data_IF_337584689312
#
_entry.id   IF_337584689312
#
_cell.length_a   1.000
_cell.length_b   1.000
_cell.length_c   1.000
_cell.angle_alpha   90.00
_cell.angle_beta   90.00
_cell.angle_gamma   90.00
#
_symmetry.space_group_name_H-M   'P 1'
#
loop_
_entity.id
_entity.type
_entity.pdbx_description
1 polymer ?
#
# COMPACT_ATOMS: atom_id res chain seq x y z
N UNK A 1 -0.78 7.60 -12.96
CA UNK A 1 -0.22 6.49 -12.50
C UNK A 1 0.22 6.79 -10.96
N UNK A 2 1.77 7.25 -11.04
CA UNK A 2 2.78 7.09 -9.94
C UNK A 2 2.16 8.29 -9.12
N UNK A 3 1.12 9.41 -9.49
CA UNK A 3 0.99 10.45 -8.57
C UNK A 3 -0.63 9.24 -7.64
N UNK A 4 -1.26 8.68 -8.41
CA UNK A 4 -2.28 7.73 -8.11
C UNK A 4 -1.87 6.89 -6.55
N UNK A 5 -0.24 6.24 -7.38
CA UNK A 5 -0.07 5.17 -6.13
C UNK A 5 0.26 5.74 -5.13
N UNK A 6 1.27 6.89 -4.93
CA UNK A 6 1.50 7.75 -4.13
C UNK A 6 0.63 8.53 -3.07
N UNK A 7 -0.13 8.76 -3.67
CA UNK A 7 -1.32 9.09 -2.82
C UNK A 7 -2.29 7.57 -1.95
N UNK A 8 -2.13 6.65 -3.07
CA UNK A 8 -2.74 5.31 -2.36
C UNK A 8 -2.00 4.79 -0.74
N UNK A 9 -0.44 5.22 -1.27
CA UNK A 9 0.50 4.77 -0.24
C UNK A 9 -0.03 5.60 0.74
N UNK A 10 0.07 6.57 0.61
CA UNK A 10 0.11 7.89 2.19
C UNK A 10 -1.19 7.49 2.59
N UNK A 11 -2.20 7.45 1.83
CA UNK A 11 -3.61 7.04 2.40
C UNK A 11 -3.14 5.80 3.36
N UNK A 12 -2.52 4.53 2.95
CA UNK A 12 -2.44 3.09 3.54
C UNK A 12 -1.74 3.75 5.04
N UNK A 13 -0.17 4.37 4.59
CA UNK A 13 0.46 4.51 5.28
C UNK A 13 -0.09 5.57 6.93
N UNK A 14 -0.87 6.28 6.85
CA UNK A 14 -1.94 6.81 7.37
C UNK A 14 -2.31 5.94 8.13
N UNK A 15 -3.07 5.28 7.58
CA UNK A 15 -4.14 4.22 8.35
C UNK A 15 -3.14 3.49 9.55
N UNK A 16 -2.21 2.96 9.09
CA UNK A 16 -0.49 2.11 9.84
C UNK A 16 -0.60 2.76 10.70
N UNK A 17 0.21 4.02 10.34
CA UNK A 17 0.37 5.20 11.69
C UNK A 17 -0.54 5.16 12.98
N UNK A 18 -1.75 5.25 12.88
CA UNK A 18 -3.05 5.00 13.62
C UNK A 18 -2.67 3.72 14.36
N UNK A 19 -2.51 2.47 13.29
CA UNK A 19 -2.36 1.50 14.19
C UNK A 19 -0.86 1.18 15.30
N UNK A 20 -0.06 2.31 15.55
CA UNK A 20 1.46 2.25 15.18
C UNK A 20 2.14 1.63 14.71
N UNK A 21 1.80 1.27 13.21
CA UNK A 21 3.04 1.04 12.20
C UNK A 21 3.32 1.66 10.96
N UNK A 22 4.24 1.56 10.99
CA UNK A 22 4.93 2.57 9.96
C UNK A 22 5.54 1.40 8.49
N UNK A 23 5.27 1.84 7.38
CA UNK A 23 5.82 1.14 6.00
C UNK A 23 7.17 2.59 5.70
N UNK A 24 8.10 2.19 6.45
CA UNK A 24 9.48 3.24 5.89
C UNK A 24 10.28 2.28 5.29
N UNK A 25 10.76 2.88 4.21
CA UNK A 25 11.34 2.56 3.13
C UNK A 25 13.23 2.01 3.35
N UNK A 26 13.43 2.80 4.13
CA UNK A 26 14.86 3.53 4.52
C UNK A 26 15.08 2.25 5.74
N UNK A 27 14.77 1.78 6.18
CA UNK A 27 14.88 1.00 7.75
C UNK A 27 15.63 -0.21 7.53
N UNK A 28 16.39 -0.49 6.65
CA UNK A 28 17.43 -1.83 6.35
C UNK A 28 17.76 -2.53 7.54
N UNK A 29 18.08 -1.40 8.29
CA UNK A 29 18.98 -1.97 9.76
C UNK A 29 19.03 -1.14 11.02
N UNK A 30 17.51 -1.52 11.09
CA UNK A 30 17.51 -1.10 12.41
C UNK A 30 17.23 -2.18 13.47
N UNK A 31 17.83 -2.47 14.61
CA UNK A 31 17.71 -3.80 15.54
C UNK A 31 16.00 -3.84 15.89
N UNK A 32 16.01 -5.32 15.98
CA UNK A 32 14.24 -5.43 16.55
C UNK A 32 14.18 -4.44 17.67
N UNK A 33 14.88 -4.14 18.67
CA UNK A 33 14.75 -3.23 19.92
C UNK A 33 14.58 -1.97 19.48
N UNK A 34 15.07 -1.35 18.47
CA UNK A 34 15.11 0.31 18.05
C UNK A 34 13.12 -0.33 17.35
N UNK A 35 12.84 -1.19 16.45
CA UNK A 35 11.95 -1.46 15.66
C UNK A 35 10.76 -1.43 17.00
N UNK A 36 11.12 -1.97 17.96
CA UNK A 36 10.18 -2.08 19.14
C UNK A 36 10.20 -1.02 19.58
N UNK A 37 10.60 0.19 20.46
CA UNK A 37 10.56 1.17 20.56
C UNK A 37 9.79 2.14 19.98
N UNK A 38 9.55 2.34 18.91
CA UNK A 38 9.00 2.84 17.68
C UNK A 38 7.42 2.73 17.80
N UNK A 39 7.45 1.52 17.59
CA UNK A 39 6.13 0.91 17.68
C UNK A 39 5.51 0.39 18.73
N UNK A 40 5.53 1.13 20.07
CA UNK A 40 5.57 1.38 21.58
C UNK A 40 3.65 1.72 21.27
N UNK A 41 2.82 2.51 20.21
CA UNK A 41 1.71 2.37 20.23
C UNK A 41 1.00 1.20 20.07
N UNK A 42 1.72 0.24 18.86
CA UNK A 42 1.60 -1.12 18.82
C UNK A 42 1.36 -1.99 19.39
N UNK A 43 2.42 -1.72 20.66
CA UNK A 43 2.68 -2.61 21.40
C UNK A 43 1.05 -2.54 22.66
N UNK A 44 1.07 -1.81 23.14
CA UNK A 44 -0.02 -1.12 24.15
C UNK A 44 -1.45 -1.23 23.04
N UNK A 45 -1.82 -1.20 21.91
CA UNK A 45 -3.10 -1.84 21.28
C UNK A 45 -3.30 -3.67 21.49
N UNK A 46 -1.76 -4.11 20.76
CA UNK A 46 -1.56 -5.21 20.63
C UNK A 46 -1.94 -6.01 22.33
N UNK A 47 -1.23 -5.29 23.35
CA UNK A 47 -1.74 -5.59 24.81
C UNK A 47 -2.95 -5.69 25.04
N UNK A 48 -3.75 -4.36 25.18
CA UNK A 48 -5.14 -4.06 24.96
C UNK A 48 -6.20 -5.49 24.63
N UNK A 49 -6.19 -5.87 23.94
CA UNK A 49 -6.68 -6.48 22.86
C UNK A 49 -6.55 -7.78 22.84
N UNK A 50 -5.44 -8.41 23.85
CA UNK A 50 -4.75 -9.87 24.47
C UNK A 50 -5.77 -9.82 25.21
N UNK A 51 -5.68 -8.94 26.12
CA UNK A 51 -6.56 -8.62 27.43
C UNK A 51 -8.08 -8.57 27.63
N UNK A 52 -8.31 -8.36 26.60
CA UNK A 52 -10.08 -8.25 25.97
C UNK A 52 -10.03 -9.86 25.76
N UNK A 53 -9.27 -10.27 24.79
CA UNK A 53 -9.82 -11.78 24.51
C UNK A 53 -9.27 -12.59 25.67
N UNK A 54 -7.95 -13.00 26.63
CA UNK A 54 -8.43 -13.38 27.50
C UNK A 54 -9.53 -13.10 28.29
N UNK A 55 -10.15 -11.73 28.70
CA UNK A 55 -11.27 -11.80 29.04
C UNK A 55 -12.72 -12.35 28.94
N UNK A 56 -12.55 -12.35 27.41
CA UNK A 56 -13.57 -13.00 26.95
C UNK A 56 -13.63 -14.83 26.82
N UNK A 57 -12.28 -15.40 27.01
CA UNK A 57 -12.07 -16.74 27.61
C UNK A 57 -12.40 -16.97 28.93
N UNK A 58 -11.97 -16.18 29.82
CA UNK A 58 -12.35 -16.55 30.99
C UNK A 58 -13.64 -16.35 31.51
N UNK A 59 -14.58 -15.44 30.91
CA UNK A 59 -15.67 -15.40 30.51
C UNK A 59 -16.72 -16.47 29.86
N UNK A 60 -16.01 -17.34 29.39
CA UNK A 60 -16.90 -18.19 28.46
C UNK A 60 -16.28 -19.88 29.58
N UNK A 61 -15.17 -19.67 30.01
CA UNK A 61 -15.11 -21.04 30.97
C UNK A 61 -16.09 -21.16 31.98
N UNK A 62 -16.20 -19.43 33.05
CA UNK A 62 -17.10 -20.10 33.60
C UNK A 62 -18.45 -19.92 33.12
N UNK A 63 -18.87 -19.46 32.30
CA UNK A 63 -20.26 -19.46 31.44
C UNK A 63 -20.26 -21.03 31.42
N UNK A 64 -19.43 -22.03 30.81
CA UNK A 64 -19.18 -23.50 30.37
C UNK A 64 -19.09 -24.28 32.28
N UNK A 65 -18.92 -23.78 33.00
CA UNK A 65 -19.12 -24.52 34.86
C UNK A 65 -20.29 -23.80 35.08
N UNK A 66 -20.84 -22.80 35.24
CA UNK A 66 -21.94 -22.48 35.91
C UNK A 66 -23.49 -22.65 34.65
N UNK A 67 -22.72 -23.99 33.93
CA UNK A 67 -24.05 -24.46 33.05
C UNK A 67 -25.37 -23.25 32.45
N UNK A 68 -24.31 -22.43 32.29
CA UNK A 68 -25.24 -21.11 31.36
C UNK A 68 -25.12 -21.68 29.83
N UNK A 69 -26.32 -21.30 29.21
CA UNK A 69 -27.10 -21.82 28.23
C UNK A 69 -26.02 -21.65 26.79
N UNK A 70 -25.78 -22.58 25.77
CA UNK A 70 -25.21 -22.21 24.70
C UNK A 70 -25.32 -21.23 23.83
N UNK A 71 -26.66 -20.18 23.78
CA UNK A 71 -26.67 -19.37 22.78
C UNK A 71 -25.92 -18.33 23.85
N UNK A 72 -25.88 -17.99 24.98
CA UNK A 72 -25.13 -16.68 25.49
C UNK A 72 -23.16 -17.14 24.97
N UNK A 73 -22.91 -18.56 24.86
CA UNK A 73 -21.46 -18.77 24.53
C UNK A 73 -20.86 -18.74 23.45
N UNK A 74 -21.85 -18.73 22.27
CA UNK A 74 -22.22 -18.64 20.86
C UNK A 74 -22.12 -17.13 20.49
N UNK A 75 -22.61 -16.31 21.21
CA UNK A 75 -22.36 -15.08 20.90
C UNK A 75 -21.25 -14.05 21.17
N UNK A 76 -20.12 -14.89 21.82
CA UNK A 76 -18.61 -14.51 22.19
C UNK A 76 -17.57 -14.99 21.24
N UNK A 77 -18.41 -15.66 20.31
CA UNK A 77 -17.32 -16.43 19.31
C UNK A 77 -17.23 -15.26 18.64
N UNK A 78 -18.03 -14.94 17.43
CA UNK A 78 -17.33 -13.80 16.28
C UNK A 78 -16.65 -12.93 16.83
N UNK A 79 -16.65 -12.21 18.21
CA UNK A 79 -15.98 -11.14 18.85
C UNK A 79 -14.58 -11.58 18.88
N UNK A 80 -14.34 -12.66 19.43
CA UNK A 80 -12.87 -13.64 19.79
C UNK A 80 -12.45 -14.25 18.23
N UNK A 81 -13.33 -14.38 17.16
CA UNK A 81 -12.60 -14.45 16.18
C UNK A 81 -12.25 -13.11 15.24
N UNK A 82 -12.88 -12.47 15.50
CA UNK A 82 -12.40 -10.94 15.25
C UNK A 82 -10.68 -9.89 15.54
N UNK A 83 -10.97 -10.78 17.10
CA UNK A 83 -9.81 -10.70 17.52
C UNK A 83 -8.59 -11.04 17.34
N UNK A 84 -8.96 -12.44 16.82
CA UNK A 84 -7.42 -13.37 16.54
C UNK A 84 -7.23 -13.06 14.95
N UNK A 85 -8.45 -12.67 14.50
CA UNK A 85 -7.74 -12.62 12.82
C UNK A 85 -7.22 -10.68 12.61
N UNK A 86 -7.25 -9.60 13.64
CA UNK A 86 -6.94 -8.70 13.57
C UNK A 86 -5.52 -8.59 13.91
N UNK A 87 -5.21 -9.59 15.17
CA UNK A 87 -3.88 -9.56 15.89
C UNK A 87 -2.86 -10.30 14.23
N UNK A 88 -3.14 -11.43 14.01
CA UNK A 88 -2.87 -12.44 12.92
C UNK A 88 -2.81 -11.38 11.44
N UNK A 89 -3.27 -10.27 11.40
CA UNK A 89 -3.26 -9.33 9.97
C UNK A 89 -1.79 -8.24 10.76
N UNK A 90 -1.65 -8.15 12.09
CA UNK A 90 -1.08 -6.66 12.03
C UNK A 90 0.33 -7.75 12.65
N UNK A 91 0.53 -8.62 13.28
CA UNK A 91 1.27 -9.53 13.66
C UNK A 91 2.21 -10.22 12.14
N UNK A 92 1.25 -10.21 10.63
CA UNK A 92 1.78 -10.36 9.26
C UNK A 92 2.66 -9.48 8.81
N UNK A 93 1.51 -8.27 9.00
CA UNK A 93 2.34 -7.11 8.31
C UNK A 93 3.64 -6.68 9.07
N UNK A 94 3.75 -6.73 10.30
CA UNK A 94 4.94 -6.55 10.86
C UNK A 94 6.31 -7.64 10.30
N UNK A 95 5.89 -8.91 10.56
CA UNK A 95 6.54 -9.95 9.76
C UNK A 95 7.18 -9.87 8.47
N UNK A 96 6.04 -9.78 7.49
CA UNK A 96 6.44 -9.02 6.24
C UNK A 96 6.88 -8.06 5.88
N UNK A 97 7.17 -7.22 7.07
CA UNK A 97 7.62 -5.58 6.46
C UNK A 97 8.50 -5.56 5.45
N UNK A 98 9.00 -6.33 5.61
CA UNK A 98 10.71 -5.61 4.84
C UNK A 98 10.16 -6.51 3.34
N UNK A 99 9.19 -7.14 2.97
CA UNK A 99 8.81 -8.24 1.76
C UNK A 99 7.91 -7.10 1.32
N UNK A 100 7.30 -6.31 1.74
CA UNK A 100 6.04 -5.63 1.83
C UNK A 100 6.73 -3.88 1.13
N UNK A 101 8.06 -3.88 2.08
CA UNK A 101 8.50 -2.56 1.56
C UNK A 101 9.12 -2.85 0.18
N UNK A 102 9.91 -4.27 -0.35
CA UNK A 102 10.42 -4.40 -1.55
C UNK A 102 9.32 -4.40 -2.71
N UNK A 103 8.39 -5.25 -2.14
CA UNK A 103 7.08 -4.92 -3.28
C UNK A 103 7.06 -3.34 -3.84
N UNK A 104 7.16 -2.26 -2.82
CA UNK A 104 6.57 -1.22 -2.73
C UNK A 104 7.29 -0.20 -3.95
N UNK A 105 8.55 -0.44 -3.49
CA UNK A 105 10.01 0.20 -3.88
C UNK A 105 9.95 -0.44 -5.39
N UNK A 106 9.40 -1.85 -5.87
CA UNK A 106 9.75 -2.49 -7.08
C UNK A 106 8.31 -1.69 -7.86
N UNK A 107 7.48 -2.14 -7.09
CA UNK A 107 6.12 -1.24 -8.01
C UNK A 107 6.54 0.18 -8.33
N UNK A 108 7.19 0.67 -7.55
CA UNK A 108 7.26 2.47 -7.99
C UNK A 108 8.01 2.85 -9.10
N UNK A 109 9.73 1.70 -9.02
CA UNK A 109 10.23 1.53 -10.21
C UNK A 109 9.52 1.28 -11.82
N UNK A 110 9.08 0.15 -11.77
CA UNK A 110 8.37 0.03 -12.87
C UNK A 110 7.36 1.11 -13.02
N UNK A 111 6.74 1.63 -12.50
CA UNK A 111 5.85 3.01 -12.64
C UNK A 111 6.36 3.67 -13.34
N UNK A 112 7.67 4.52 -12.51
CA UNK A 112 8.35 5.55 -13.52
C UNK A 112 9.16 4.94 -14.45
N UNK A 113 10.01 3.74 -14.50
CA UNK A 113 10.09 3.20 -15.70
C UNK A 113 8.93 3.77 -17.20
N UNK A 114 7.94 3.09 -16.93
CA UNK A 114 6.47 2.96 -17.83
C UNK A 114 6.52 4.53 -18.37
N UNK A 115 6.13 5.68 -17.54
CA UNK A 115 6.08 6.95 -17.45
C UNK A 115 6.96 7.66 -18.91
N UNK A 116 8.26 7.01 -18.43
CA UNK A 116 9.78 7.14 -19.32
C UNK A 116 9.23 6.78 -20.37
N UNK A 117 8.89 5.47 -20.78
CA UNK A 117 8.76 4.80 -21.92
C UNK A 117 7.90 5.60 -22.91
N UNK A 118 6.64 5.82 -22.17
CA UNK A 118 5.79 6.90 -23.01
C UNK A 118 5.92 8.06 -23.04
N UNK A 119 6.66 8.94 -22.63
CA UNK A 119 7.29 9.91 -22.33
C UNK A 119 8.16 10.35 -23.96
N UNK A 120 9.66 9.21 -23.80
CA UNK A 120 10.17 9.27 -25.05
C UNK A 120 9.54 8.79 -26.40
N UNK A 121 8.36 7.84 -26.32
CA UNK A 121 7.42 7.46 -27.31
C UNK A 121 6.66 8.72 -27.90
N UNK A 122 6.25 9.49 -27.05
CA UNK A 122 5.44 10.67 -27.60
C UNK A 122 6.11 11.50 -28.06
N UNK A 123 7.28 11.87 -27.48
CA UNK A 123 8.32 12.71 -27.66
C UNK A 123 8.77 12.68 -29.19
N UNK A 124 9.32 10.95 -29.71
CA UNK A 124 9.44 10.30 -31.34
C UNK A 124 8.67 10.58 -31.90
N UNK A 125 7.10 10.52 -31.33
CA UNK A 125 6.02 10.57 -32.01
C UNK A 125 5.76 11.74 -32.97
N UNK A 126 5.87 13.26 -31.92
CA UNK A 126 6.15 14.36 -32.50
C UNK A 126 6.86 14.75 -33.77
N UNK A 127 7.89 14.91 -33.26
CA UNK A 127 9.49 14.81 -33.98
C UNK A 127 8.92 13.97 -35.54
N UNK A 128 8.53 13.51 -35.77
CA UNK A 128 7.92 12.83 -36.57
C UNK A 128 6.90 12.90 -37.49
N UNK A 129 5.83 14.06 -36.82
CA UNK A 129 5.19 14.80 -37.05
C UNK A 129 5.57 16.10 -37.55
N UNK A 130 6.33 16.92 -36.93
CA UNK A 130 7.19 18.25 -37.74
C UNK A 130 7.86 17.73 -38.74
N UNK A 131 8.07 16.89 -38.80
CA UNK A 131 9.42 16.56 -40.06
C UNK A 131 8.28 16.52 -41.16
N UNK A 132 7.22 15.56 -40.99
CA UNK A 132 5.97 15.48 -41.96
C UNK A 132 5.56 16.60 -42.80
N UNK A 133 5.21 17.54 -41.56
CA UNK A 133 4.36 18.67 -41.55
C UNK A 133 5.26 19.90 -42.65
N UNK A 134 6.98 19.35 -42.20
CA UNK A 134 8.17 20.67 -42.97
C UNK A 134 8.28 20.12 -44.52
N UNK A 135 8.32 18.65 -44.80
CA UNK A 135 8.20 18.37 -45.71
C UNK A 135 6.90 18.69 -46.90
N UNK A 136 5.51 18.74 -46.25
CA UNK A 136 4.72 19.07 -46.76
C UNK A 136 4.24 20.65 -47.46
N UNK A 137 4.82 21.55 -45.69
CA UNK A 137 4.62 22.77 -46.65
C UNK A 137 6.25 23.42 -47.53
N UNK A 138 7.39 22.22 -47.76
CA UNK A 138 8.22 22.44 -49.08
C UNK A 138 7.61 22.52 -49.82
N UNK A 139 6.80 21.04 -50.01
CA UNK A 139 6.20 20.77 -51.50
C UNK A 139 5.35 21.41 -51.83
N UNK A 140 4.38 22.39 -50.98
CA UNK A 140 3.69 23.32 -51.15
C UNK A 140 4.07 24.71 -51.99
N UNK A 141 5.22 24.95 -50.80
CA UNK A 141 5.67 26.32 -51.18
C UNK A 141 6.28 25.80 -53.15
N UNK A 142 7.30 24.80 -53.11
CA UNK A 142 7.42 24.62 -54.43
C UNK A 142 6.11 24.00 -55.26
N UNK A 143 4.93 24.16 -55.26
CA UNK A 143 4.10 23.89 -55.82
C UNK A 143 3.56 25.09 -56.24
N UNK A 144 3.42 25.99 -55.25
CA UNK A 144 3.04 27.74 -55.22
C UNK A 144 3.89 28.27 -56.15
N UNK A 145 5.35 28.10 -56.18
CA UNK A 145 6.18 29.23 -57.10
C UNK A 145 6.16 28.78 -58.66
N UNK A 146 5.28 27.13 -59.09
CA UNK A 146 5.10 26.34 -60.21
C UNK A 146 4.02 26.98 -60.91
N UNK A 147 2.86 27.20 -60.31
CA UNK A 147 1.70 28.11 -60.28
C UNK A 147 1.71 28.92 -60.96
N UNK A 148 2.55 30.10 -60.03
CA UNK A 148 2.94 31.44 -60.35
C UNK A 148 3.92 31.73 -61.00
N UNK A 149 4.52 31.13 -61.90
CA UNK A 149 5.45 31.15 -63.14
C UNK A 149 4.16 30.98 -64.27
#
# INVERSE_FOLDING_TARGET
>A
MLEQFDRCLKSVNLYLKFLGLHLESKDTNRTFVERSRSHRLYFTHLFSLNLEVVAQVLWVLEAVIAGKSFVEITRLIPCLLLCLISNFKTLSLLYYGRHNNEFIVTMRSLLLNQMQGDEKEHRFRNNLIDKHVLILTSISKKIRYVIVM
#
